data_IF_667782981051
#
_entry.id   IF_667782981051
#
_cell.length_a   1.000
_cell.length_b   1.000
_cell.length_c   1.000
_cell.angle_alpha   90.00
_cell.angle_beta   90.00
_cell.angle_gamma   90.00
#
_symmetry.space_group_name_H-M   'P 1'
#
loop_
_entity.id
_entity.type
_entity.pdbx_description
1 polymer ?
#
# COMPACT_ATOMS: atom_id res chain seq x y z
N UNK A 1 -8.79 11.03 -4.68
CA UNK A 1 -8.52 9.59 -5.19
C UNK A 1 -8.91 9.50 -7.05
N UNK A 2 -8.97 10.08 -7.47
CA UNK A 2 -8.90 10.06 -8.75
C UNK A 2 -7.41 10.00 -9.63
N UNK A 3 -6.62 10.61 -9.20
CA UNK A 3 -5.48 10.51 -9.52
C UNK A 3 -4.69 9.40 -9.09
N UNK A 4 -4.65 8.78 -8.08
CA UNK A 4 -4.11 7.63 -7.85
C UNK A 4 -4.78 6.31 -8.11
N UNK A 5 -5.88 6.29 -8.77
CA UNK A 5 -6.10 5.37 -9.67
C UNK A 5 -5.67 5.42 -10.88
N UNK A 6 -5.70 6.53 -11.20
CA UNK A 6 -5.27 6.70 -12.81
C UNK A 6 -3.32 6.59 -12.70
N UNK A 7 -2.75 6.87 -11.89
CA UNK A 7 -1.00 6.71 -11.39
C UNK A 7 -0.83 5.46 -11.60
N UNK A 8 -2.27 4.26 -10.69
CA UNK A 8 -1.86 2.53 -10.19
C UNK A 8 -1.99 2.18 -11.55
N UNK A 9 -3.09 2.86 -12.35
CA UNK A 9 -3.64 2.13 -14.00
C UNK A 9 -2.48 2.21 -14.70
N UNK A 10 -1.96 3.67 -14.73
CA UNK A 10 -0.99 4.03 -15.33
C UNK A 10 0.68 3.24 -15.51
N UNK A 11 1.01 3.08 -14.15
CA UNK A 11 2.04 2.16 -13.55
C UNK A 11 1.65 0.35 -14.16
N UNK A 12 0.57 0.09 -13.81
CA UNK A 12 0.21 -1.32 -13.94
C UNK A 12 0.55 -1.55 -15.61
N UNK A 13 -0.25 -0.77 -16.61
CA UNK A 13 0.06 -0.48 -17.71
C UNK A 13 0.79 -0.52 -18.59
N UNK A 14 2.07 0.31 -17.84
CA UNK A 14 2.99 0.20 -18.25
C UNK A 14 4.00 -0.83 -18.03
N UNK A 15 3.88 -2.05 -16.79
CA UNK A 15 4.17 -2.99 -15.89
C UNK A 15 3.71 -3.88 -16.69
N UNK A 16 2.28 -4.24 -17.19
CA UNK A 16 2.25 -5.32 -18.11
C UNK A 16 2.41 -5.39 -20.19
N UNK A 17 2.69 -4.35 -20.41
CA UNK A 17 2.93 -3.78 -21.58
C UNK A 17 4.59 -4.08 -21.65
N UNK A 18 5.29 -4.05 -20.71
CA UNK A 18 7.00 -4.83 -20.77
C UNK A 18 7.01 -5.95 -21.54
N UNK A 19 7.97 -5.57 -22.92
CA UNK A 19 8.17 -7.20 -23.53
C UNK A 19 8.99 -8.11 -23.01
N UNK A 20 7.96 -9.49 -22.89
CA UNK A 20 8.51 -10.77 -22.73
C UNK A 20 8.66 -10.90 -21.01
N UNK A 21 7.99 -9.75 -20.67
CA UNK A 21 8.34 -9.63 -18.39
C UNK A 21 7.28 -11.12 -18.38
N UNK A 22 5.76 -11.35 -18.53
CA UNK A 22 5.29 -11.96 -18.07
C UNK A 22 5.64 -13.69 -18.72
N UNK A 23 6.30 -13.76 -19.36
CA UNK A 23 7.01 -14.89 -20.00
C UNK A 23 8.08 -15.20 -19.34
N UNK A 24 8.88 -14.70 -19.29
CA UNK A 24 10.27 -14.65 -18.20
C UNK A 24 9.24 -15.38 -16.89
N UNK A 25 8.96 -14.19 -15.87
CA UNK A 25 8.03 -14.71 -15.05
C UNK A 25 7.34 -15.86 -14.61
N UNK A 26 7.10 -16.67 -15.69
CA UNK A 26 6.21 -17.93 -16.35
C UNK A 26 7.70 -18.81 -16.01
N UNK A 27 8.57 -18.53 -16.95
CA UNK A 27 9.42 -19.42 -16.87
C UNK A 27 10.51 -19.98 -15.84
N UNK A 28 10.79 -18.77 -14.85
CA UNK A 28 11.30 -18.66 -13.74
C UNK A 28 10.75 -19.54 -12.71
N UNK A 29 9.32 -19.88 -12.81
CA UNK A 29 8.49 -20.78 -12.04
C UNK A 29 8.77 -20.51 -10.50
N UNK A 30 8.34 -19.13 -9.95
CA UNK A 30 8.16 -18.86 -8.86
C UNK A 30 7.24 -19.40 -7.95
N UNK A 31 7.71 -20.42 -6.27
CA UNK A 31 6.86 -20.98 -5.62
C UNK A 31 5.86 -19.88 -4.68
N UNK A 32 6.25 -18.60 -4.94
CA UNK A 32 5.45 -16.99 -4.19
C UNK A 32 5.63 -16.02 -4.66
N UNK A 33 4.82 -14.87 -4.10
CA UNK A 33 5.39 -13.66 -4.82
C UNK A 33 5.56 -12.94 -3.55
N UNK A 34 5.53 -11.73 -3.31
CA UNK A 34 5.01 -10.63 -2.50
C UNK A 34 4.97 -9.30 -3.27
N UNK A 35 3.71 -8.78 -2.67
CA UNK A 35 3.52 -7.52 -3.62
C UNK A 35 2.98 -6.37 -2.03
N UNK A 36 3.23 -4.96 -2.52
CA UNK A 36 3.35 -4.01 -1.38
C UNK A 36 1.56 -3.66 -1.29
N UNK A 37 0.69 -3.44 0.17
CA UNK A 37 -0.56 -3.37 0.28
C UNK A 37 -0.75 -2.36 -0.44
N UNK A 38 -0.21 -1.60 -1.07
CA UNK A 38 -1.04 -0.07 -1.80
C UNK A 38 -0.96 -0.76 -3.39
N UNK A 39 -0.11 -1.67 -3.55
CA UNK A 39 0.21 -2.06 -5.49
C UNK A 39 -0.91 -3.24 -5.81
N UNK A 40 -1.70 -2.33 -6.19
CA UNK A 40 -3.33 -3.31 -6.75
C UNK A 40 -2.42 -3.79 -7.79
N UNK A 41 -1.78 -3.92 -8.42
CA UNK A 41 -1.12 -3.98 -10.29
C UNK A 41 -0.81 -5.68 -9.35
N UNK A 42 0.46 -5.74 -8.51
CA UNK A 42 1.17 -7.48 -8.37
C UNK A 42 0.45 -8.49 -8.34
N UNK A 43 -0.83 -8.26 -7.84
CA UNK A 43 -2.06 -8.82 -7.56
C UNK A 43 -2.01 -9.40 -9.12
N UNK A 44 -2.83 -8.61 -9.87
CA UNK A 44 -2.97 -8.72 -11.08
C UNK A 44 -2.06 -9.74 -11.64
N UNK A 45 -0.58 -9.28 -12.09
CA UNK A 45 0.51 -10.29 -11.92
C UNK A 45 0.81 -11.20 -11.69
N UNK A 46 0.55 -11.86 -10.64
CA UNK A 46 0.22 -13.01 -9.55
C UNK A 46 -0.46 -14.06 -10.34
N UNK A 47 -1.80 -13.78 -10.75
CA UNK A 47 -2.50 -14.12 -11.11
C UNK A 47 -2.70 -14.56 -12.32
N UNK A 48 -1.83 -13.98 -13.33
CA UNK A 48 -1.07 -13.82 -15.07
C UNK A 48 -0.12 -14.69 -15.03
N UNK A 49 0.76 -15.23 -14.22
CA UNK A 49 1.88 -15.79 -13.93
C UNK A 49 1.48 -17.62 -13.13
N UNK A 50 0.33 -17.43 -12.75
CA UNK A 50 0.04 -18.76 -11.83
C UNK A 50 0.16 -19.08 -10.74
N UNK A 51 0.97 -17.86 -9.62
CA UNK A 51 1.42 -17.76 -8.81
C UNK A 51 -0.16 -17.70 -7.40
N UNK A 52 -0.33 -18.69 -6.86
CA UNK A 52 -1.36 -19.21 -5.87
C UNK A 52 -0.79 -18.42 -4.26
N UNK A 53 0.39 -19.15 -3.80
CA UNK A 53 1.14 -18.69 -2.38
C UNK A 53 1.74 -17.01 -2.59
N UNK A 54 1.06 -15.87 -2.42
CA UNK A 54 1.56 -14.60 -1.85
C UNK A 54 1.40 -14.10 -0.27
N UNK A 55 1.94 -12.99 -0.22
CA UNK A 55 1.77 -12.40 0.61
C UNK A 55 1.72 -10.91 0.56
N UNK A 56 1.30 -10.02 1.41
CA UNK A 56 1.01 -8.70 1.25
C UNK A 56 2.33 -8.32 1.97
N UNK A 57 2.88 -7.26 1.34
CA UNK A 57 4.27 -6.82 2.88
C UNK A 57 3.42 -4.89 2.98
N UNK A 58 3.88 -4.75 3.92
CA UNK A 58 3.40 -3.10 4.19
C UNK A 58 5.25 -2.83 5.54
N UNK A 59 5.42 -1.93 4.61
CA UNK A 59 6.48 -1.52 5.92
C UNK A 59 6.10 -0.52 6.79
N UNK A 60 4.63 -0.05 6.65
CA UNK A 60 4.07 0.58 7.85
C UNK A 60 3.62 -0.32 8.87
N UNK A 61 4.53 -0.33 10.13
CA UNK A 61 3.92 -1.02 11.76
C UNK A 61 2.47 -0.93 11.94
N UNK A 62 2.28 0.10 11.75
CA UNK A 62 0.93 0.11 12.35
C UNK A 62 -0.16 1.40 11.18
N UNK A 63 -1.49 1.39 10.33
CA UNK A 63 -2.20 2.03 9.68
C UNK A 63 -3.62 2.53 10.38
N UNK A 64 -4.09 3.75 9.77
CA UNK A 64 -5.02 4.06 10.54
C UNK A 64 -6.35 3.10 10.00
N UNK A 65 -6.87 2.26 11.06
CA UNK A 65 -8.03 1.18 11.42
C UNK A 65 -6.99 -0.24 12.10
N UNK A 66 -5.78 -0.15 11.94
CA UNK A 66 -4.96 -1.44 12.39
C UNK A 66 -4.95 -0.93 13.83
N UNK A 67 -4.94 -0.11 14.66
CA UNK A 67 -5.40 0.45 16.10
C UNK A 67 -7.07 -0.57 16.28
N UNK A 68 -7.61 -0.24 15.47
CA UNK A 68 -9.74 -0.63 16.09
C UNK A 68 -9.03 -2.33 16.16
N UNK A 69 -8.04 -2.57 15.23
CA UNK A 69 -8.16 -4.40 14.74
C UNK A 69 -7.39 -4.45 16.37
N UNK A 70 -6.07 -3.81 16.62
CA UNK A 70 -5.37 -4.94 17.74
C UNK A 70 -5.92 -4.18 18.76
N UNK A 71 -6.82 -3.61 18.62
CA UNK A 71 -6.98 -2.85 20.30
C UNK A 71 -6.02 -2.04 20.50
N UNK A 72 -4.68 -1.55 20.06
CA UNK A 72 -3.79 -0.63 20.50
C UNK A 72 -4.32 0.38 20.30
N UNK A 73 -3.77 1.59 21.74
CA UNK A 73 -4.06 2.98 21.74
C UNK A 73 -3.72 4.09 20.44
N UNK A 74 -5.16 4.89 19.88
CA UNK A 74 -4.54 5.51 18.93
C UNK A 74 -3.77 6.94 19.85
N UNK A 75 -2.63 7.47 19.33
CA UNK A 75 -2.02 8.73 19.88
C UNK A 75 -2.62 9.65 18.77
N UNK A 76 -3.19 10.11 18.22
CA UNK A 76 -3.23 11.20 17.42
C UNK A 76 -2.97 12.83 17.48
N UNK A 77 -2.78 13.17 18.69
CA UNK A 77 -2.26 13.76 19.03
C UNK A 77 -0.84 14.41 19.38
N UNK A 78 -0.17 13.19 19.46
CA UNK A 78 1.28 12.71 18.94
C UNK A 78 2.00 12.33 18.01
N UNK A 79 1.24 11.40 17.12
CA UNK A 79 1.60 10.59 16.04
C UNK A 79 0.75 10.97 14.90
N UNK A 80 1.37 12.01 13.98
CA UNK A 80 0.04 12.19 12.45
C UNK A 80 -0.46 10.87 11.98
N UNK A 81 -1.36 11.68 10.98
CA UNK A 81 -2.02 10.65 10.14
C UNK A 81 -0.45 9.93 8.63
N UNK A 82 -0.83 8.88 8.56
CA UNK A 82 0.13 8.75 7.66
C UNK A 82 -0.41 9.21 6.09
N UNK A 83 -1.27 9.78 6.20
CA UNK A 83 -1.06 10.70 4.82
C UNK A 83 -1.84 12.07 5.17
N UNK A 84 -1.32 12.92 6.42
CA UNK A 84 -1.58 14.06 6.97
C UNK A 84 -0.31 14.70 6.33
N UNK A 85 -0.35 16.20 6.12
CA UNK A 85 0.40 17.03 5.35
C UNK A 85 1.16 17.80 6.55
N UNK A 86 1.26 17.44 7.84
CA UNK A 86 2.20 17.37 9.02
C UNK A 86 2.67 16.63 9.50
N UNK A 87 3.70 16.97 10.13
CA UNK A 87 4.89 15.91 10.26
C UNK A 87 4.57 15.47 11.96
N UNK A 88 5.15 14.84 12.62
CA UNK A 88 5.69 14.54 13.92
C UNK A 88 5.54 16.33 15.03
N UNK A 89 5.93 17.02 15.04
CA UNK A 89 5.99 18.42 15.24
C UNK A 89 5.06 19.14 14.90
N UNK A 90 3.27 18.91 15.34
CA UNK A 90 2.51 19.44 15.01
C UNK A 90 2.19 20.76 15.88
N UNK A 91 1.46 21.84 15.66
CA UNK A 91 1.01 22.69 15.60
C UNK A 91 -0.69 22.42 16.80
N UNK A 92 -1.03 23.31 18.00
CA UNK A 92 -2.65 22.95 18.25
C UNK A 92 -3.46 22.91 17.80
N UNK A 93 -3.96 23.53 16.77
CA UNK A 93 -4.84 23.55 15.62
C UNK A 93 -4.61 22.22 14.85
N UNK A 94 -3.56 22.20 14.14
CA UNK A 94 -2.91 20.64 13.36
C UNK A 94 -3.61 19.54 14.36
N UNK A 95 -2.95 19.91 15.86
CA UNK A 95 -2.87 18.07 16.41
C UNK A 95 -4.85 17.92 16.39
N UNK A 96 -5.67 18.95 16.68
CA UNK A 96 -7.10 18.99 16.79
C UNK A 96 -7.60 18.49 15.61
N UNK A 97 -7.11 19.09 14.35
CA UNK A 97 -7.04 18.66 12.95
C UNK A 97 -7.15 16.96 12.97
N UNK A 98 -5.52 16.82 12.95
CA UNK A 98 -5.36 14.92 12.99
C UNK A 98 -6.40 14.03 13.93
N UNK A 99 -6.51 15.03 14.98
CA UNK A 99 -7.34 13.65 15.82
C UNK A 99 -9.04 14.00 15.35
N UNK A 100 -9.60 14.83 14.71
CA UNK A 100 -11.05 14.62 13.95
C UNK A 100 -10.47 13.61 12.56
N UNK A 101 -10.04 14.09 12.28
CA UNK A 101 -9.31 12.99 10.53
C UNK A 101 -8.95 12.21 10.61
N UNK A 102 -8.17 11.56 11.39
CA UNK A 102 -8.08 10.48 11.68
C UNK A 102 -9.20 8.87 11.89
#
# INVERSE_FOLDING_TARGET
MNWINQATSLQCSATLRTPGLLDRMRAEKFDAAFSEAIDMCGFGIFHLVGIKSYALMMSASTTEGSFDITGAPTAPSYVPGTMADFGERMTFLQRVTNTITL
#
